data_IF_609777565894
#
_entry.id   IF_609777565894
#
_cell.length_a   1.000
_cell.length_b   1.000
_cell.length_c   1.000
_cell.angle_alpha   90.00
_cell.angle_beta   90.00
_cell.angle_gamma   90.00
#
_symmetry.space_group_name_H-M   'P 1'
#
loop_
_entity.id
_entity.type
_entity.pdbx_description
1 polymer ?
#
# COMPACT_ATOMS: atom_id res chain seq x y z
N UNK A 1 79.70 67.47 -19.98
CA UNK A 1 79.02 66.50 -19.82
C UNK A 1 78.51 67.03 -18.15
N UNK A 2 77.38 67.31 -18.05
CA UNK A 2 76.62 67.85 -17.25
C UNK A 2 76.26 66.70 -16.40
N UNK A 3 76.67 66.27 -14.95
CA UNK A 3 76.24 65.46 -14.13
C UNK A 3 75.37 65.49 -13.90
N UNK A 4 74.45 64.44 -13.68
CA UNK A 4 72.79 63.71 -12.94
C UNK A 4 72.94 64.79 -11.69
N UNK A 5 72.34 65.59 -11.10
CA UNK A 5 71.49 66.15 -10.13
C UNK A 5 71.01 65.33 -8.77
N UNK A 6 70.87 64.16 -9.54
CA UNK A 6 70.24 62.77 -8.51
C UNK A 6 71.31 61.90 -7.98
N UNK A 7 72.68 62.16 -9.08
CA UNK A 7 73.80 61.53 -8.42
C UNK A 7 73.89 60.92 -7.16
N UNK A 8 74.32 61.93 -6.22
CA UNK A 8 74.29 62.42 -5.04
C UNK A 8 73.14 61.47 -4.10
N UNK A 9 72.14 61.45 -4.65
CA UNK A 9 71.13 61.02 -4.05
C UNK A 9 70.89 59.28 -4.05
N UNK A 10 71.50 58.89 -5.58
CA UNK A 10 72.01 57.32 -5.62
C UNK A 10 72.68 57.31 -4.64
N UNK A 11 73.92 57.67 -4.76
CA UNK A 11 75.15 57.17 -3.74
C UNK A 11 74.28 57.33 -2.31
N UNK A 12 73.86 57.72 -2.05
CA UNK A 12 72.92 58.13 -0.58
C UNK A 12 72.23 56.78 -0.18
N UNK A 13 71.48 56.93 -1.04
CA UNK A 13 70.68 55.64 -1.21
C UNK A 13 71.25 54.15 -0.97
N UNK A 14 72.56 54.01 -1.69
CA UNK A 14 73.24 52.66 -1.74
C UNK A 14 74.20 52.34 -0.49
N UNK A 15 74.54 53.72 -0.37
CA UNK A 15 76.00 53.19 1.08
C UNK A 15 75.17 54.24 2.27
N UNK A 16 74.51 55.41 2.23
CA UNK A 16 73.94 56.15 3.59
C UNK A 16 72.85 55.78 4.32
N UNK A 17 72.54 56.85 5.17
CA UNK A 17 71.77 56.59 6.16
C UNK A 17 70.16 56.60 5.55
N UNK A 18 69.01 56.28 5.60
CA UNK A 18 68.07 56.35 5.15
C UNK A 18 67.03 57.70 4.32
N UNK A 19 67.17 58.25 2.89
CA UNK A 19 66.44 59.12 2.41
C UNK A 19 65.00 59.39 3.29
N UNK A 20 65.11 60.12 3.51
CA UNK A 20 63.67 61.12 3.11
C UNK A 20 62.50 61.05 2.07
N UNK A 21 61.40 60.64 2.69
CA UNK A 21 60.16 60.08 1.72
C UNK A 21 60.05 60.63 0.51
N UNK A 22 60.51 62.35 0.93
CA UNK A 22 60.57 63.44 -0.63
C UNK A 22 61.88 63.35 -1.49
N UNK A 23 63.11 62.73 -0.86
CA UNK A 23 63.84 62.31 -1.35
C UNK A 23 63.80 61.22 -2.45
N UNK A 24 63.23 60.10 -1.35
CA UNK A 24 62.93 58.77 -2.06
C UNK A 24 61.62 59.04 -2.78
N UNK A 25 61.10 59.14 -2.96
CA UNK A 25 59.86 59.64 -3.94
C UNK A 25 60.55 60.40 -6.09
N UNK A 26 61.59 61.66 -5.02
CA UNK A 26 62.14 62.34 -6.48
C UNK A 26 63.08 61.32 -6.86
N UNK A 27 63.67 60.31 -6.47
CA UNK A 27 64.67 59.22 -6.60
C UNK A 27 63.93 58.47 -7.27
N UNK A 28 62.71 57.64 -7.04
CA UNK A 28 61.85 56.87 -7.93
C UNK A 28 61.32 57.74 -8.73
N UNK A 29 60.53 58.55 -8.97
CA UNK A 29 60.16 59.29 -10.29
C UNK A 29 61.88 59.40 -11.44
N UNK A 30 62.61 60.06 -10.66
CA UNK A 30 63.67 59.96 -11.12
C UNK A 30 63.76 58.55 -12.09
N UNK A 31 64.30 57.68 -11.39
CA UNK A 31 64.35 56.45 -11.62
C UNK A 31 63.69 55.66 -13.24
N UNK A 32 62.71 55.87 -12.82
CA UNK A 32 61.42 55.41 -13.69
C UNK A 32 61.36 56.31 -15.19
N UNK A 33 61.20 57.42 -14.86
CA UNK A 33 62.06 58.42 -16.31
C UNK A 33 63.19 58.16 -17.02
N UNK A 34 63.96 57.31 -16.78
CA UNK A 34 65.05 56.25 -16.98
C UNK A 34 66.39 56.97 -17.58
N UNK A 35 66.65 57.76 -16.39
CA UNK A 35 68.25 58.38 -16.73
C UNK A 35 69.33 57.18 -16.84
N UNK A 36 69.78 57.55 -17.98
CA UNK A 36 71.34 56.78 -18.75
C UNK A 36 72.81 56.45 -17.72
N UNK A 37 72.33 58.04 -17.26
CA UNK A 37 74.06 57.74 -16.51
C UNK A 37 73.52 57.16 -14.59
N UNK A 38 72.09 56.86 -14.71
CA UNK A 38 71.89 56.26 -13.06
C UNK A 38 71.75 54.69 -13.47
N UNK A 39 71.43 54.25 -14.45
CA UNK A 39 71.23 53.14 -15.12
C UNK A 39 72.35 52.32 -15.41
N UNK A 40 73.19 52.66 -15.88
CA UNK A 40 75.05 52.39 -16.13
C UNK A 40 75.50 51.88 -14.72
N UNK A 41 75.44 53.21 -13.56
CA UNK A 41 76.28 52.82 -12.57
C UNK A 41 75.31 51.90 -11.45
N UNK A 42 73.64 51.80 -11.39
CA UNK A 42 73.08 51.03 -10.82
C UNK A 42 73.66 49.59 -11.25
N UNK A 43 73.38 49.42 -12.63
CA UNK A 43 74.25 48.08 -13.80
C UNK A 43 75.34 47.91 -12.76
N UNK A 44 76.58 48.71 -13.02
CA UNK A 44 77.70 48.88 -12.56
C UNK A 44 77.68 48.33 -10.95
N UNK A 45 76.73 49.03 -10.26
CA UNK A 45 76.44 48.39 -8.55
C UNK A 45 76.45 46.86 -8.49
N UNK A 46 75.22 46.68 -9.72
CA UNK A 46 74.66 45.17 -9.83
C UNK A 46 75.73 44.29 -10.57
N UNK A 47 76.00 44.64 -11.08
CA UNK A 47 77.31 44.01 -11.73
C UNK A 47 78.92 43.82 -11.45
N UNK A 48 79.02 45.45 -10.09
CA UNK A 48 80.66 45.33 -10.26
C UNK A 48 80.57 45.14 -8.92
N UNK A 49 81.76 43.63 -8.19
CA UNK A 49 82.40 44.06 -7.22
C UNK A 49 81.89 43.69 -5.84
N UNK A 50 80.82 43.84 -5.40
CA UNK A 50 79.58 43.34 -4.51
C UNK A 50 79.20 41.83 -4.50
N UNK A 51 79.52 41.28 -5.83
CA UNK A 51 78.48 40.20 -6.81
C UNK A 51 78.77 38.42 -5.36
N UNK A 52 79.19 39.01 -4.54
CA UNK A 52 79.80 37.62 -3.85
C UNK A 52 78.78 37.09 -2.71
N UNK A 53 78.20 38.59 -2.49
CA UNK A 53 77.41 38.54 -1.12
C UNK A 53 75.81 38.65 -1.30
N UNK A 54 75.76 39.45 -2.55
CA UNK A 54 74.34 39.84 -3.25
C UNK A 54 73.75 38.29 -3.41
N UNK A 55 74.70 37.63 -4.45
CA UNK A 55 74.48 36.32 -4.68
C UNK A 55 74.64 35.18 -3.97
N UNK A 56 75.29 34.97 -2.83
CA UNK A 56 74.91 34.45 -2.21
C UNK A 56 73.82 34.54 -1.05
N UNK A 57 73.58 35.65 -1.17
CA UNK A 57 72.33 35.88 -0.39
C UNK A 57 71.12 35.63 -0.56
N UNK A 58 71.23 35.54 -2.69
CA UNK A 58 70.07 35.06 -3.27
C UNK A 58 70.20 33.80 -3.72
N UNK A 59 71.18 33.24 -3.43
CA UNK A 59 71.17 31.53 -3.59
C UNK A 59 70.77 31.01 -2.05
N UNK A 60 70.93 31.78 -0.60
CA UNK A 60 70.53 31.04 0.39
C UNK A 60 68.84 31.39 0.57
N UNK A 61 68.05 32.31 -0.52
CA UNK A 61 66.89 32.83 -0.10
C UNK A 61 66.31 31.50 -1.38
N UNK A 62 67.16 31.38 -2.43
CA UNK A 62 66.21 29.92 -3.13
C UNK A 62 66.63 28.91 -2.54
N UNK A 63 67.70 28.69 -1.97
CA UNK A 63 67.50 27.43 -0.78
C UNK A 63 66.77 27.07 -0.18
N UNK A 64 65.96 28.65 0.45
CA UNK A 64 65.27 28.63 1.79
C UNK A 64 63.80 28.80 1.16
N UNK A 65 63.39 29.36 0.11
CA UNK A 65 62.07 28.72 -0.60
C UNK A 65 62.21 27.33 -1.33
N UNK A 66 63.40 26.56 -2.49
CA UNK A 66 62.90 25.42 -2.46
C UNK A 66 62.38 24.51 -1.33
N UNK A 67 63.30 24.23 0.22
CA UNK A 67 63.07 23.56 0.98
C UNK A 67 61.48 23.95 1.43
N UNK A 68 60.69 25.32 1.39
CA UNK A 68 59.78 25.62 2.09
C UNK A 68 58.83 25.17 0.88
N UNK A 69 58.77 25.35 -0.08
CA UNK A 69 58.19 24.59 -1.82
C UNK A 69 58.23 22.94 -1.01
N UNK A 70 59.56 22.17 -0.84
CA UNK A 70 59.05 20.58 -0.49
C UNK A 70 58.09 20.45 0.44
N UNK A 71 58.49 21.12 1.98
CA UNK A 71 57.42 20.99 3.07
C UNK A 71 55.94 21.04 2.65
N UNK A 72 55.82 21.66 1.96
CA UNK A 72 54.34 22.29 1.84
C UNK A 72 54.25 21.40 0.50
N UNK A 73 54.63 20.77 -0.37
CA UNK A 73 54.45 19.70 -1.02
C UNK A 73 54.20 18.61 -0.20
N UNK A 74 54.91 18.20 0.34
CA UNK A 74 54.84 16.99 1.40
C UNK A 74 53.48 16.90 2.26
N UNK A 75 53.06 18.52 2.89
CA UNK A 75 52.06 18.66 3.36
C UNK A 75 50.86 18.39 2.68
N UNK A 76 50.90 18.89 1.50
CA UNK A 76 49.26 19.28 0.82
C UNK A 76 49.63 17.62 0.41
N UNK A 77 50.40 16.88 -0.27
CA UNK A 77 50.43 15.52 -0.90
C UNK A 77 49.85 14.62 0.84
N UNK A 78 50.04 14.42 1.86
CA UNK A 78 49.79 14.21 3.14
C UNK A 78 48.03 14.77 3.37
N UNK A 79 47.78 16.05 3.35
CA UNK A 79 46.29 16.29 3.54
C UNK A 79 45.07 15.66 2.31
N UNK A 80 45.76 15.70 1.13
CA UNK A 80 45.41 15.27 -0.17
C UNK A 80 44.45 13.04 0.46
N UNK A 81 45.88 12.87 0.84
CA UNK A 81 45.70 11.15 1.45
C UNK A 81 44.47 10.97 2.62
N UNK A 82 44.56 12.05 3.59
CA UNK A 82 43.69 11.65 4.70
C UNK A 82 42.04 12.54 3.71
N UNK A 83 42.25 13.35 3.33
CA UNK A 83 41.11 13.45 2.49
C UNK A 83 40.36 12.46 1.59
N UNK A 84 41.04 11.83 0.71
CA UNK A 84 40.79 10.91 0.10
C UNK A 84 40.34 9.43 0.84
N UNK A 85 41.25 9.27 1.86
CA UNK A 85 40.52 8.60 2.85
C UNK A 85 39.04 8.23 3.44
N UNK A 86 38.82 9.51 3.71
CA UNK A 86 38.16 9.77 4.66
C UNK A 86 36.52 10.18 3.56
N UNK A 87 36.94 10.32 1.90
CA UNK A 87 35.97 9.96 1.36
C UNK A 87 36.19 8.84 0.85
N UNK A 88 36.44 8.11 0.53
CA UNK A 88 36.77 6.53 0.37
C UNK A 88 35.50 5.42 1.54
N UNK A 89 36.00 6.38 2.87
CA UNK A 89 35.19 5.38 4.25
C UNK A 89 33.52 5.99 4.09
N UNK A 90 33.82 7.01 3.71
CA UNK A 90 32.07 8.04 3.35
C UNK A 90 31.01 6.74 2.21
N UNK A 91 31.81 6.82 1.13
CA UNK A 91 31.13 6.04 -0.47
C UNK A 91 31.15 4.74 0.27
N UNK A 92 32.02 4.35 0.62
CA UNK A 92 31.96 2.76 1.64
C UNK A 92 30.71 2.86 2.32
N UNK A 93 30.55 3.80 3.36
CA UNK A 93 29.61 3.91 4.68
C UNK A 93 28.27 3.85 3.51
N UNK A 94 28.03 4.22 2.73
CA UNK A 94 26.73 4.96 2.06
C UNK A 94 26.36 3.74 1.33
N UNK A 95 27.43 3.09 0.42
CA UNK A 95 27.27 1.64 -0.27
C UNK A 95 26.50 0.85 0.38
N UNK A 96 26.69 0.67 1.78
CA UNK A 96 26.26 -0.72 2.74
C UNK A 96 24.98 0.09 3.30
N UNK A 97 24.57 1.16 3.44
CA UNK A 97 23.81 2.14 4.25
C UNK A 97 22.37 2.04 3.29
N UNK A 98 22.93 1.91 1.84
CA UNK A 98 21.63 1.50 0.46
C UNK A 98 21.17 0.07 0.67
N UNK A 99 22.28 -0.44 0.32
CA UNK A 99 22.17 -2.37 0.70
C UNK A 99 21.19 -2.62 1.85
N UNK A 100 21.64 -1.77 2.82
CA UNK A 100 20.25 -2.44 3.87
C UNK A 100 18.91 -1.41 3.54
N UNK A 101 18.80 -0.50 3.17
CA UNK A 101 17.77 0.04 2.93
C UNK A 101 16.88 -0.66 1.91
N UNK A 102 17.73 -0.98 0.92
CA UNK A 102 16.87 -1.85 0.02
C UNK A 102 16.31 -3.07 0.38
N UNK A 103 17.31 -4.15 1.46
CA UNK A 103 16.78 -5.31 2.15
C UNK A 103 15.33 -5.21 2.46
N UNK A 104 15.38 -3.92 3.52
CA UNK A 104 14.51 -3.53 4.50
C UNK A 104 12.97 -3.29 3.64
N UNK A 105 13.35 -2.72 2.70
CA UNK A 105 12.25 -2.53 1.56
C UNK A 105 11.51 -3.62 1.06
N UNK A 106 12.56 -4.86 0.55
CA UNK A 106 12.31 -5.76 0.08
C UNK A 106 11.68 -7.06 0.69
N UNK A 107 12.08 -6.48 2.46
CA UNK A 107 10.93 -6.95 3.49
C UNK A 107 9.70 -6.78 3.62
N UNK A 108 9.81 -5.65 3.79
CA UNK A 108 8.30 -4.86 4.08
C UNK A 108 7.92 -5.13 3.07
N UNK A 109 7.95 -5.02 1.75
CA UNK A 109 6.74 -5.69 0.47
C UNK A 109 6.74 -6.99 0.33
N UNK A 110 7.60 -8.16 0.59
CA UNK A 110 7.79 -9.28 1.22
C UNK A 110 5.95 -9.79 2.33
N UNK A 111 6.25 -8.62 3.35
CA UNK A 111 5.39 -8.95 4.05
C UNK A 111 3.90 -8.40 3.87
N UNK A 112 4.24 -7.28 2.75
CA UNK A 112 2.85 -6.89 2.37
C UNK A 112 2.17 -8.10 1.58
N UNK A 113 2.77 -8.55 0.94
CA UNK A 113 2.10 -9.50 -0.12
C UNK A 113 1.84 -10.62 0.42
N UNK A 114 2.47 -11.20 1.46
CA UNK A 114 2.08 -12.11 2.24
C UNK A 114 1.05 -11.94 3.14
N UNK A 115 0.97 -10.91 3.73
CA UNK A 115 -0.50 -10.53 4.52
C UNK A 115 -1.45 -10.50 3.51
N UNK A 116 -1.42 -9.92 2.66
CA UNK A 116 -2.53 -9.72 1.54
C UNK A 116 -3.24 -11.08 1.11
N UNK A 117 -2.05 -11.81 0.45
CA UNK A 117 -2.59 -13.43 0.10
C UNK A 117 -3.14 -13.81 1.14
N UNK A 118 -2.43 -14.00 2.70
CA UNK A 118 -3.31 -14.59 3.73
C UNK A 118 -4.85 -14.11 3.99
N UNK A 119 -4.96 -12.70 3.67
CA UNK A 119 -6.27 -12.06 3.82
C UNK A 119 -7.20 -12.29 2.46
N UNK A 120 -6.82 -12.76 1.07
CA UNK A 120 -7.50 -12.91 0.15
C UNK A 120 -7.59 -14.67 0.26
N UNK A 121 -6.90 -15.55 1.07
CA UNK A 121 -7.01 -16.92 1.65
C UNK A 121 -8.15 -17.36 2.33
N UNK A 122 -8.31 -16.20 3.44
CA UNK A 122 -9.19 -16.35 4.03
C UNK A 122 -10.81 -16.14 3.91
N UNK A 123 -10.54 -14.72 3.11
CA UNK A 123 -11.75 -14.37 2.59
C UNK A 123 -12.48 -15.30 1.77
N UNK A 124 -11.28 -16.25 0.53
CA UNK A 124 -12.14 -17.53 -0.36
C UNK A 124 -12.75 -18.58 0.61
N UNK A 125 -12.08 -18.91 1.55
CA UNK A 125 -12.28 -20.12 2.68
C UNK A 125 -13.61 -19.68 3.27
N UNK A 126 -13.91 -18.40 3.80
CA UNK A 126 -14.67 -17.99 4.32
C UNK A 126 -16.08 -18.07 3.40
N UNK A 127 -16.03 -17.63 2.32
CA UNK A 127 -17.22 -17.42 0.91
C UNK A 127 -17.08 -18.81 0.66
N UNK A 128 -16.79 -19.62 0.98
CA UNK A 128 -16.45 -20.78 0.34
C UNK A 128 -17.47 -21.46 1.51
N UNK A 129 -16.90 -21.57 2.64
CA UNK A 129 -17.79 -22.79 3.58
C UNK A 129 -19.22 -22.28 3.92
N UNK A 130 -19.43 -20.18 3.73
CA UNK A 130 -20.85 -19.89 3.90
C UNK A 130 -21.30 -20.76 2.42
N UNK A 131 -21.10 -20.73 1.02
CA UNK A 131 -21.92 -21.61 0.05
C UNK A 131 -22.07 -22.54 0.25
N UNK A 132 -21.34 -23.56 0.67
CA UNK A 132 -21.57 -24.85 0.67
C UNK A 132 -22.77 -25.09 1.69
N UNK A 133 -22.66 -23.96 3.58
CA UNK A 133 -23.59 -24.21 4.11
C UNK A 133 -24.70 -23.91 3.32
N UNK A 134 -25.37 -22.80 2.88
CA UNK A 134 -26.75 -22.24 1.89
C UNK A 134 -26.99 -23.34 1.12
N UNK A 135 -26.14 -24.42 0.37
CA UNK A 135 -26.54 -25.09 -0.59
C UNK A 135 -27.42 -26.37 0.62
N UNK A 136 -26.18 -26.88 1.21
CA UNK A 136 -27.09 -27.88 2.48
C UNK A 136 -28.38 -27.31 3.26
N UNK A 137 -28.42 -26.13 3.73
CA UNK A 137 -29.39 -25.60 3.86
C UNK A 137 -30.62 -25.76 2.89
N UNK A 138 -30.67 -25.48 1.94
CA UNK A 138 -31.50 -25.53 0.85
C UNK A 138 -31.69 -26.62 0.77
N UNK A 139 -30.99 -27.86 0.80
CA UNK A 139 -31.07 -28.82 0.53
C UNK A 139 -32.59 -29.60 1.84
N UNK A 140 -31.34 -29.12 2.99
CA UNK A 140 -32.37 -29.49 4.19
C UNK A 140 -34.10 -29.19 4.43
N UNK A 141 -33.93 -27.44 3.65
CA UNK A 141 -35.29 -26.95 3.56
C UNK A 141 -36.34 -27.63 2.92
N UNK A 142 -35.92 -28.57 1.34
CA UNK A 142 -36.26 -28.85 0.05
C UNK A 142 -36.89 -30.15 0.90
N UNK A 143 -36.47 -30.93 1.66
CA UNK A 143 -36.86 -32.16 2.80
C UNK A 143 -38.07 -32.18 3.69
N UNK A 144 -37.38 -30.72 4.51
CA UNK A 144 -38.84 -30.38 5.27
C UNK A 144 -39.69 -30.08 5.07
N UNK A 145 -39.91 -29.57 3.61
CA UNK A 145 -40.93 -28.78 3.16
C UNK A 145 -41.86 -30.19 2.43
N UNK A 146 -41.14 -31.16 1.80
CA UNK A 146 -41.57 -32.70 1.24
C UNK A 146 -42.75 -33.06 2.62
N UNK A 147 -41.67 -33.24 3.39
CA UNK A 147 -42.18 -34.21 4.68
C UNK A 147 -43.28 -33.76 4.97
N UNK A 148 -43.74 -32.29 5.38
CA UNK A 148 -44.70 -31.20 5.92
C UNK A 148 -45.94 -31.47 4.63
N UNK A 149 -45.72 -31.16 3.34
CA UNK A 149 -46.40 -31.64 2.59
C UNK A 149 -47.19 -33.01 2.56
N UNK A 150 -46.59 -33.96 2.94
CA UNK A 150 -47.03 -35.40 2.76
C UNK A 150 -48.31 -35.69 3.91
N UNK A 151 -47.17 -34.55 5.39
CA UNK A 151 -48.36 -34.85 6.62
C UNK A 151 -49.36 -33.75 6.39
N UNK A 152 -49.08 -32.81 5.69
CA UNK A 152 -50.38 -31.71 5.25
C UNK A 152 -51.65 -32.78 4.56
N UNK A 153 -51.25 -33.53 3.28
CA UNK A 153 -52.02 -34.66 2.51
C UNK A 153 -52.63 -35.45 3.17
N UNK A 154 -51.72 -36.11 4.10
CA UNK A 154 -52.20 -37.32 4.84
C UNK A 154 -53.40 -36.65 6.05
N UNK A 155 -53.24 -35.45 6.45
CA UNK A 155 -54.18 -34.66 7.68
C UNK A 155 -55.79 -34.30 6.78
N UNK A 156 -55.01 -33.67 5.63
CA UNK A 156 -56.28 -33.52 4.52
C UNK A 156 -57.36 -34.85 3.93
N UNK A 157 -56.66 -35.41 3.89
CA UNK A 157 -57.21 -37.27 3.51
C UNK A 157 -57.86 -37.61 4.55
N UNK A 158 -57.39 -37.50 6.10
CA UNK A 158 -58.12 -37.93 7.41
C UNK A 158 -59.56 -36.82 7.12
N UNK A 159 -58.95 -35.71 7.29
CA UNK A 159 -60.49 -35.10 7.60
C UNK A 159 -61.21 -34.92 6.62
N UNK A 160 -61.28 -35.05 4.94
CA UNK A 160 -62.63 -35.50 4.26
C UNK A 160 -62.81 -36.85 4.09
N UNK A 161 -62.23 -37.75 4.68
CA UNK A 161 -62.52 -39.14 5.48
C UNK A 161 -64.19 -38.80 6.14
N UNK A 162 -63.56 -38.06 7.29
CA UNK A 162 -64.33 -37.69 8.19
C UNK A 162 -65.51 -36.74 7.80
N UNK A 163 -65.53 -35.60 7.16
CA UNK A 163 -66.05 -34.85 6.56
C UNK A 163 -66.51 -35.13 4.98
N UNK A 164 -67.62 -36.00 4.59
CA UNK A 164 -67.68 -36.12 2.93
C UNK A 164 -68.13 -34.58 2.48
N UNK A 165 -67.48 -34.25 1.62
CA UNK A 165 -68.12 -33.20 0.55
C UNK A 165 -67.41 -32.00 0.96
N UNK A 166 -66.63 -31.57 2.38
CA UNK A 166 -65.56 -30.89 2.61
C UNK A 166 -64.85 -30.35 1.96
N UNK A 167 -64.59 -30.62 0.95
CA UNK A 167 -63.26 -30.60 0.57
C UNK A 167 -62.37 -28.56 0.28
N UNK A 168 -61.57 -28.87 0.78
CA UNK A 168 -61.08 -26.83 0.68
C UNK A 168 -61.22 -26.38 -0.59
N UNK A 169 -61.26 -25.11 -0.68
CA UNK A 169 -61.40 -24.88 -1.79
C UNK A 169 -59.75 -24.10 -1.91
N UNK A 170 -59.13 -23.34 -1.04
CA UNK A 170 -58.26 -22.78 -0.93
C UNK A 170 -57.26 -23.03 0.09
N UNK A 171 -55.84 -22.55 0.06
CA UNK A 171 -55.54 -22.41 0.98
C UNK A 171 -55.48 -22.23 2.59
N UNK A 172 -56.41 -21.25 2.64
CA UNK A 172 -57.45 -20.37 3.94
C UNK A 172 -57.92 -21.23 4.66
N UNK A 173 -58.76 -22.20 3.79
CA UNK A 173 -59.64 -23.08 4.31
C UNK A 173 -59.22 -23.96 4.51
N UNK A 174 -58.55 -24.39 3.79
CA UNK A 174 -57.06 -25.51 4.27
C UNK A 174 -56.95 -25.91 5.81
N UNK A 175 -56.05 -24.39 5.79
CA UNK A 175 -55.64 -24.08 7.41
C UNK A 175 -56.49 -24.48 8.52
N UNK A 176 -58.14 -23.56 8.11
CA UNK A 176 -59.19 -23.62 8.86
C UNK A 176 -59.26 -24.64 9.00
N UNK A 177 -59.70 -25.87 8.28
CA UNK A 177 -60.02 -27.14 7.86
C UNK A 177 -59.32 -28.19 9.11
N UNK A 178 -57.81 -27.73 8.91
CA UNK A 178 -57.01 -28.73 9.48
C UNK A 178 -56.66 -28.16 10.95
N UNK A 179 -56.81 -26.67 11.27
CA UNK A 179 -56.43 -26.42 12.88
C UNK A 179 -57.90 -26.86 13.56
N UNK A 180 -58.94 -27.37 12.78
CA UNK A 180 -59.98 -27.67 13.54
C UNK A 180 -59.88 -29.12 14.39
N UNK A 181 -60.73 -29.28 15.06
CA UNK A 181 -60.89 -30.37 16.22
C UNK A 181 -61.24 -31.97 15.86
N UNK A 182 -61.15 -32.98 15.69
CA UNK A 182 -61.32 -33.95 15.00
C UNK A 182 -62.26 -34.50 15.82
N UNK A 183 -63.16 -35.22 15.01
CA UNK A 183 -64.31 -36.08 15.63
C UNK A 183 -64.15 -37.15 16.80
N UNK A 184 -63.47 -37.58 16.99
CA UNK A 184 -62.99 -38.37 18.31
C UNK A 184 -62.25 -37.75 19.13
N UNK A 185 -61.93 -36.87 18.95
CA UNK A 185 -60.96 -35.50 20.45
C UNK A 185 -60.75 -34.37 19.77
N UNK A 186 -60.45 -33.55 21.13
CA UNK A 186 -60.51 -32.11 20.78
C UNK A 186 -58.84 -31.66 20.25
N UNK A 187 -57.91 -32.68 19.56
CA UNK A 187 -56.61 -32.64 18.90
C UNK A 187 -56.86 -32.26 17.50
N UNK A 188 -56.15 -31.28 16.85
CA UNK A 188 -56.20 -30.60 15.49
C UNK A 188 -55.96 -32.12 14.43
N UNK A 189 -56.31 -31.83 13.27
CA UNK A 189 -55.35 -32.83 12.33
C UNK A 189 -54.51 -32.81 12.01
N UNK A 190 -53.37 -31.07 11.87
CA UNK A 190 -52.42 -31.15 11.79
C UNK A 190 -52.21 -30.13 13.07
N UNK A 191 -51.47 -30.31 13.51
CA UNK A 191 -50.38 -29.55 14.58
C UNK A 191 -49.78 -27.84 13.84
N UNK A 192 -50.09 -27.06 13.04
CA UNK A 192 -49.49 -25.74 13.23
C UNK A 192 -48.70 -25.24 14.18
N UNK A 193 -47.74 -24.61 13.56
CA UNK A 193 -46.68 -24.10 14.28
C UNK A 193 -46.48 -22.09 14.48
N UNK A 194 -47.03 -22.11 15.61
CA UNK A 194 -47.59 -20.41 15.64
C UNK A 194 -46.73 -19.40 15.25
N UNK A 195 -45.60 -19.81 14.92
CA UNK A 195 -44.25 -18.71 14.30
C UNK A 195 -44.43 -18.88 13.01
N UNK A 196 -45.14 -20.12 12.31
CA UNK A 196 -44.98 -20.30 10.95
C UNK A 196 -46.81 -19.81 10.31
N UNK A 197 -47.57 -19.44 11.18
CA UNK A 197 -48.46 -19.10 10.68
C UNK A 197 -48.62 -17.46 11.18
N UNK A 198 -49.08 -17.14 9.52
CA UNK A 198 -49.31 -15.50 9.73
C UNK A 198 -50.63 -15.34 8.52
N UNK A 199 -51.30 -14.98 9.71
CA UNK A 199 -52.99 -15.15 9.75
C UNK A 199 -53.46 -16.52 9.34
N UNK A 200 -54.46 -16.75 7.85
CA UNK A 200 -54.37 -17.66 7.17
C UNK A 200 -53.57 -18.50 6.82
N UNK A 201 -51.85 -17.98 6.49
CA UNK A 201 -51.19 -18.17 5.72
C UNK A 201 -50.19 -19.31 6.15
N UNK A 202 -49.88 -20.30 6.08
CA UNK A 202 -49.00 -21.03 6.90
C UNK A 202 -47.87 -21.60 5.64
N UNK A 203 -46.60 -21.05 6.68
CA UNK A 203 -45.54 -20.68 6.21
C UNK A 203 -44.42 -21.96 5.62
N UNK A 204 -44.17 -22.22 4.55
CA UNK A 204 -42.91 -22.85 4.32
C UNK A 204 -41.47 -23.08 5.16
N UNK A 205 -40.76 -23.63 4.44
CA UNK A 205 -39.51 -23.72 5.46
C UNK A 205 -38.79 -22.69 4.02
N UNK A 206 -39.43 -22.22 2.83
CA UNK A 206 -38.31 -20.95 2.74
C UNK A 206 -39.27 -19.80 2.84
N UNK A 207 -40.36 -19.80 3.71
CA UNK A 207 -41.22 -18.39 4.43
C UNK A 207 -41.90 -17.58 4.02
N UNK A 208 -42.54 -19.08 2.91
CA UNK A 208 -43.76 -18.39 1.75
C UNK A 208 -44.67 -19.43 2.27
N UNK A 209 -46.12 -18.54 1.79
CA UNK A 209 -47.53 -19.89 2.54
C UNK A 209 -47.29 -20.45 1.00
N UNK A 210 -47.98 -21.94 1.81
CA UNK A 210 -47.97 -23.10 1.05
C UNK A 210 -49.49 -22.42 -0.03
N UNK A 211 -49.42 -23.65 -0.87
CA UNK A 211 -50.51 -22.97 -2.15
C UNK A 211 -51.44 -24.81 -2.06
N UNK A 212 -53.12 -24.07 -2.46
CA UNK A 212 -53.53 -25.49 -2.95
C UNK A 212 -54.53 -25.04 -3.66
N UNK A 213 -54.60 -25.72 -4.48
CA UNK A 213 -55.50 -25.65 -6.15
C UNK A 213 -56.18 -27.00 -5.75
N UNK A 214 -57.68 -26.63 -5.22
CA UNK A 214 -58.84 -27.52 -5.21
C UNK A 214 -58.61 -27.69 -7.15
N UNK A 215 -59.27 -29.27 -7.11
CA UNK A 215 -59.83 -29.83 -8.59
C UNK A 215 -61.47 -30.08 -8.53
N UNK A 216 -61.95 -29.48 -7.10
CA UNK A 216 -63.69 -29.75 -6.97
C UNK A 216 -63.71 -30.98 -6.08
N UNK A 217 -64.58 -32.05 -6.01
CA UNK A 217 -64.20 -33.52 -4.98
C UNK A 217 -63.63 -34.23 -5.11
N UNK A 218 -62.94 -34.76 -6.40
CA UNK A 218 -62.09 -35.67 -6.88
C UNK A 218 -60.58 -35.21 -6.43
N UNK A 219 -60.05 -34.06 -5.78
CA UNK A 219 -58.71 -33.86 -5.19
C UNK A 219 -58.53 -32.38 -5.43
N UNK A 220 -56.96 -32.27 -5.09
CA UNK A 220 -56.44 -31.23 -5.27
C UNK A 220 -54.55 -31.13 -5.25
N UNK A 221 -53.92 -30.08 -5.67
CA UNK A 221 -52.82 -29.77 -5.22
C UNK A 221 -52.36 -29.28 -4.36
N UNK A 222 -51.40 -29.51 -3.61
CA UNK A 222 -50.94 -28.75 -2.43
C UNK A 222 -49.72 -28.59 -2.73
N UNK A 223 -48.78 -27.63 -2.94
CA UNK A 223 -47.74 -27.19 -3.23
C UNK A 223 -47.35 -26.40 -2.02
N UNK A 224 -45.61 -26.20 -2.42
CA UNK A 224 -44.43 -24.90 -1.42
C UNK A 224 -43.89 -24.17 -3.12
N UNK A 225 -43.82 -23.08 -3.03
CA UNK A 225 -43.07 -22.54 -4.08
C UNK A 225 -42.03 -22.68 -4.27
N UNK A 226 -41.31 -23.68 -3.83
CA UNK A 226 -39.98 -23.83 -3.17
C UNK A 226 -39.02 -22.41 -2.65
N UNK A 227 -37.92 -22.93 -3.12
CA UNK A 227 -36.57 -21.88 -2.77
C UNK A 227 -36.41 -20.96 -3.86
N UNK A 228 -36.88 -20.79 -5.30
CA UNK A 228 -36.31 -19.65 -6.33
C UNK A 228 -37.15 -18.50 -5.90
N UNK A 229 -38.30 -18.68 -6.02
CA UNK A 229 -39.56 -16.64 -5.73
C UNK A 229 -40.81 -17.25 -6.69
N UNK A 230 -40.38 -18.15 -7.53
CA UNK A 230 -41.37 -18.59 -9.20
C UNK A 230 -42.74 -19.10 -8.45
N UNK A 231 -43.99 -18.78 -8.30
CA UNK A 231 -45.02 -19.83 -8.49
C UNK A 231 -45.35 -20.09 -10.10
N UNK A 232 -45.20 -21.23 -10.36
CA UNK A 232 -44.78 -22.18 -11.64
C UNK A 232 -46.59 -23.29 -10.92
N UNK A 233 -47.13 -23.14 -10.02
CA UNK A 233 -48.60 -23.44 -9.64
C UNK A 233 -48.07 -25.12 -9.37
N UNK A 234 -46.72 -25.89 -8.62
CA UNK A 234 -46.82 -27.06 -8.36
C UNK A 234 -45.96 -27.44 -9.84
N UNK A 235 -45.20 -26.84 -10.90
CA UNK A 235 -44.17 -27.15 -11.76
C UNK A 235 -42.93 -26.48 -11.53
N UNK A 236 -41.75 -26.76 -12.27
CA UNK A 236 -40.56 -26.74 -12.03
C UNK A 236 -39.90 -26.90 -10.83
N UNK A 237 -39.47 -26.11 -9.99
CA UNK A 237 -38.91 -25.97 -8.63
C UNK A 237 -39.80 -25.84 -7.74
N UNK A 238 -40.95 -25.96 -7.72
CA UNK A 238 -42.50 -26.12 -7.06
C UNK A 238 -42.50 -27.61 -6.84
N UNK A 239 -42.31 -27.92 -5.27
CA UNK A 239 -42.61 -28.92 -4.16
C UNK A 239 -44.17 -28.89 -4.24
N UNK A 240 -44.76 -29.88 -4.98
CA UNK A 240 -46.07 -30.23 -5.32
C UNK A 240 -46.17 -31.89 -4.54
N UNK A 241 -47.31 -31.77 -3.88
CA UNK A 241 -48.25 -33.06 -4.12
C UNK A 241 -49.74 -33.52 -4.34
N UNK A 242 -49.69 -34.16 -5.56
CA UNK A 242 -51.18 -34.27 -6.01
C UNK A 242 -51.96 -35.08 -4.55
N UNK A 243 -53.08 -34.49 -4.43
CA UNK A 243 -53.95 -35.30 -3.70
C UNK A 243 -55.09 -35.70 -3.94
N UNK A 244 -55.43 -37.12 -4.19
CA UNK A 244 -56.37 -37.56 -4.63
C UNK A 244 -57.45 -38.43 -3.41
N UNK A 245 -58.96 -38.05 -3.90
CA UNK A 245 -59.88 -38.20 -2.79
C UNK A 245 -60.42 -39.57 -3.37
N UNK A 246 -60.34 -40.64 -2.48
CA UNK A 246 -61.09 -41.74 -3.16
C UNK A 246 -62.83 -41.43 -3.36
N UNK A 247 -63.48 -41.08 -4.23
CA UNK A 247 -65.11 -41.39 -4.34
C UNK A 247 -65.09 -42.78 -4.07
N UNK A 248 -65.66 -43.02 -2.60
CA UNK A 248 -66.81 -43.98 -2.65
C UNK A 248 -67.75 -43.67 -3.35
N UNK A 249 -67.76 -44.60 -4.86
CA UNK A 249 -69.68 -44.64 -5.40
C UNK A 249 -70.51 -44.88 -4.28
N UNK A 250 -71.29 -44.93 -4.24
CA UNK A 250 -72.45 -44.70 -3.12
C UNK A 250 -72.95 -46.23 -3.23
#
# INVERSE_FOLDING_TARGET
MTSCPFLELCERDLEGPALSEEEQRGLEDHLSAGCPSCEERIEAYVSGSGGGEAAAVMRELDGRLARASEFAAEAMASSEARVLARVRERVRGEAVAERRRERRRAQRLFFYVLNLLAVVLMAAAYAGTYMAARVQQRAAQRIAALNELNALAIALARYVREHPGRVPADAAELVEALAGPRAEGAQPYYPFEADRLRGCDYLDPFGRPYRFLGRGSSGGVLYSVGPDGRDERGGGDDLARPIIFAHRSP
#
